data_IF_523902904041
#
_entry.id   IF_523902904041
#
_cell.length_a   1.000
_cell.length_b   1.000
_cell.length_c   1.000
_cell.angle_alpha   90.00
_cell.angle_beta   90.00
_cell.angle_gamma   90.00
#
_symmetry.space_group_name_H-M   'P 1'
#
loop_
_entity.id
_entity.type
_entity.pdbx_description
1 polymer ?
#
# COMPACT_ATOMS: atom_id res chain seq x y z
N UNK A 1 -49.27 37.90 38.53
CA UNK A 1 -48.51 37.35 37.95
C UNK A 1 -48.46 37.14 36.77
N UNK A 2 -46.92 37.54 35.88
CA UNK A 2 -46.26 37.27 34.96
C UNK A 2 -45.37 36.73 34.19
N UNK A 3 -46.14 35.59 33.59
CA UNK A 3 -45.48 34.08 33.05
C UNK A 3 -44.76 34.39 32.12
N UNK A 4 -43.15 34.95 32.11
CA UNK A 4 -42.62 34.84 30.89
C UNK A 4 -42.14 33.76 30.21
N UNK A 5 -42.67 33.30 29.14
CA UNK A 5 -42.30 32.25 27.93
C UNK A 5 -41.04 32.80 27.69
N UNK A 6 -40.16 31.17 27.73
CA UNK A 6 -38.96 31.36 27.20
C UNK A 6 -39.12 30.45 26.00
N UNK A 7 -38.16 31.39 24.92
CA UNK A 7 -38.08 31.12 23.80
C UNK A 7 -36.57 29.97 23.40
N UNK A 8 -36.50 28.67 23.49
CA UNK A 8 -35.54 27.89 22.82
C UNK A 8 -35.50 28.00 21.51
N UNK A 9 -34.23 28.54 20.90
CA UNK A 9 -34.28 28.80 19.53
C UNK A 9 -33.22 27.49 19.36
N UNK A 10 -34.20 26.46 18.51
CA UNK A 10 -32.94 25.18 18.11
C UNK A 10 -32.07 25.95 16.96
N UNK A 11 -30.88 25.90 17.42
CA UNK A 11 -29.76 26.28 16.31
C UNK A 11 -29.23 24.21 15.31
N UNK A 12 -29.46 24.65 14.31
CA UNK A 12 -29.32 23.33 13.55
C UNK A 12 -27.27 23.25 13.44
N UNK A 13 -26.83 22.30 13.73
CA UNK A 13 -25.27 22.27 14.23
C UNK A 13 -25.38 21.67 12.45
N UNK A 14 -24.74 23.02 12.05
CA UNK A 14 -23.90 22.21 10.25
C UNK A 14 -22.97 21.29 10.37
N UNK A 15 -23.05 19.68 10.58
CA UNK A 15 -22.12 19.21 10.59
C UNK A 15 -20.91 18.93 8.85
N UNK A 16 -20.36 19.64 9.46
CA UNK A 16 -19.06 20.30 8.12
C UNK A 16 -18.23 18.85 8.25
N UNK A 17 -18.88 17.99 7.27
CA UNK A 17 -17.92 16.58 6.96
C UNK A 17 -16.43 16.90 6.28
N UNK A 18 -15.62 16.81 6.65
CA UNK A 18 -14.55 16.86 5.78
C UNK A 18 -13.78 15.89 5.61
N UNK A 19 -14.28 15.65 4.13
CA UNK A 19 -13.30 14.82 3.69
C UNK A 19 -11.85 14.89 3.89
N UNK A 20 -11.29 14.22 4.19
CA UNK A 20 -9.91 13.95 4.45
C UNK A 20 -9.56 13.02 3.11
N UNK A 21 -9.46 13.87 2.14
CA UNK A 21 -9.01 13.45 0.87
C UNK A 21 -7.40 13.11 0.87
N UNK A 22 -6.33 11.86 0.37
CA UNK A 22 -5.35 11.90 0.35
C UNK A 22 -4.83 12.24 -0.81
N UNK A 23 -4.69 13.90 -0.79
CA UNK A 23 -4.41 14.75 -1.31
C UNK A 23 -2.64 14.46 -1.36
N UNK A 24 -2.61 14.29 -2.77
CA UNK A 24 -0.43 14.11 -3.07
C UNK A 24 -0.46 15.42 -3.91
N UNK A 25 -0.05 16.57 -3.23
CA UNK A 25 0.69 17.91 -4.43
C UNK A 25 1.82 17.01 -5.27
N UNK A 26 1.30 16.17 -6.20
CA UNK A 26 2.03 15.98 -7.57
C UNK A 26 2.05 17.45 -7.88
N UNK A 27 2.88 17.87 -7.79
CA UNK A 27 3.57 19.35 -8.58
C UNK A 27 3.61 18.73 -10.23
N UNK A 28 2.67 19.13 -10.79
CA UNK A 28 2.56 19.20 -12.26
C UNK A 28 2.47 20.62 -12.93
N UNK A 29 2.95 21.26 -13.07
CA UNK A 29 2.71 22.42 -13.67
C UNK A 29 2.33 22.12 -15.07
N UNK A 30 0.57 22.08 -14.88
CA UNK A 30 -0.04 22.13 -16.51
C UNK A 30 0.43 22.95 -17.19
N UNK A 31 1.08 23.66 -18.51
CA UNK A 31 1.05 24.47 -19.04
C UNK A 31 -0.29 24.23 -20.03
N UNK A 32 -1.13 25.53 -19.58
CA UNK A 32 -2.08 25.05 -20.51
C UNK A 32 -2.11 26.01 -21.89
N UNK A 33 -1.84 25.27 -22.80
CA UNK A 33 -1.82 25.30 -24.32
C UNK A 33 -3.12 25.16 -24.71
N UNK A 34 -3.85 26.71 -24.77
CA UNK A 34 -5.18 26.51 -25.44
C UNK A 34 -5.03 26.36 -27.36
N UNK A 35 -5.29 25.36 -27.52
CA UNK A 35 -5.49 24.85 -29.00
C UNK A 35 -6.86 24.06 -29.24
N UNK A 36 -7.68 24.82 -29.57
CA UNK A 36 -9.29 24.40 -30.11
C UNK A 36 -8.58 22.31 -31.14
N UNK A 37 -9.38 21.65 -29.92
CA UNK A 37 -9.80 20.47 -30.54
C UNK A 37 -10.56 19.80 -29.26
N UNK A 38 -11.60 19.09 -29.97
CA UNK A 38 -12.85 18.59 -29.38
C UNK A 38 -12.43 17.19 -29.13
N UNK A 39 -11.59 16.66 -28.21
CA UNK A 39 -10.36 15.93 -27.89
C UNK A 39 -10.94 15.95 -25.98
N UNK A 40 -11.60 15.36 -25.59
CA UNK A 40 -11.85 15.15 -24.41
C UNK A 40 -10.76 13.96 -23.80
N UNK A 41 -9.57 14.60 -23.74
CA UNK A 41 -8.59 13.45 -23.04
C UNK A 41 -8.80 13.21 -21.67
N UNK A 42 -9.16 11.21 -21.57
CA UNK A 42 -9.34 11.40 -20.36
C UNK A 42 -8.36 11.04 -19.38
N UNK A 43 -7.63 12.35 -19.12
CA UNK A 43 -6.73 12.17 -18.25
C UNK A 43 -6.53 10.73 -17.34
N UNK A 44 -5.78 9.41 -17.75
CA UNK A 44 -5.75 8.20 -17.71
C UNK A 44 -4.77 8.63 -16.44
N UNK A 45 -5.87 7.96 -15.38
CA UNK A 45 -4.46 7.62 -13.76
C UNK A 45 -3.86 6.60 -13.88
N UNK A 46 -2.50 7.24 -13.72
CA UNK A 46 -0.95 6.14 -14.17
C UNK A 46 -1.38 5.17 -12.92
N UNK A 47 -0.67 4.24 -13.67
CA UNK A 47 -0.58 2.97 -12.30
C UNK A 47 -0.01 3.23 -10.92
N UNK A 48 -0.23 2.94 -10.17
CA UNK A 48 0.68 2.56 -9.04
C UNK A 48 1.72 1.73 -8.47
N UNK A 49 3.01 2.64 -8.83
CA UNK A 49 4.30 1.70 -8.48
C UNK A 49 5.45 2.00 -7.77
N UNK A 50 5.43 0.92 -6.79
CA UNK A 50 6.56 1.37 -5.49
C UNK A 50 7.76 0.46 -5.80
N UNK A 51 9.06 0.90 -5.63
CA UNK A 51 10.09 0.46 -4.95
C UNK A 51 10.18 -0.06 -3.79
N UNK A 52 10.44 -1.47 -2.92
CA UNK A 52 10.30 -1.62 -1.89
C UNK A 52 11.64 -1.89 -1.58
N UNK A 53 12.44 -1.37 -0.29
CA UNK A 53 13.96 -2.28 -0.01
C UNK A 53 13.61 -2.50 0.97
N UNK A 54 14.05 -4.14 1.11
CA UNK A 54 13.95 -4.84 2.40
C UNK A 54 15.76 -4.98 2.84
N UNK A 55 15.77 -4.93 4.08
CA UNK A 55 17.22 -5.06 4.58
C UNK A 55 17.50 -5.79 5.95
N UNK A 56 18.07 -6.74 5.95
CA UNK A 56 18.46 -7.74 6.82
C UNK A 56 20.30 -7.59 7.62
N UNK A 57 20.45 -8.50 8.28
CA UNK A 57 21.93 -8.53 8.62
C UNK A 57 23.09 -8.51 7.57
N UNK A 58 24.25 -7.74 7.45
CA UNK A 58 25.29 -8.19 6.60
C UNK A 58 24.95 -8.04 5.53
N UNK A 59 24.75 -8.54 4.43
CA UNK A 59 24.22 -8.57 3.10
C UNK A 59 23.18 -8.84 3.00
N UNK A 60 22.43 -9.40 3.99
CA UNK A 60 20.99 -9.62 3.12
C UNK A 60 20.42 -8.75 2.79
N UNK A 61 19.47 -9.12 1.42
CA UNK A 61 18.95 -7.89 1.05
C UNK A 61 17.75 -8.51 0.32
N UNK A 62 16.79 -7.58 -0.05
CA UNK A 62 15.39 -8.09 -0.06
C UNK A 62 15.13 -6.65 -1.66
N UNK A 63 14.26 -7.26 -2.51
CA UNK A 63 13.46 -5.86 -3.23
C UNK A 63 12.26 -6.13 -3.88
N UNK A 64 11.38 -5.54 -3.76
CA UNK A 64 9.84 -5.49 -3.98
C UNK A 64 9.80 -4.54 -5.48
N UNK A 65 8.93 -5.11 -6.35
CA UNK A 65 8.81 -3.97 -7.38
C UNK A 65 7.10 -4.51 -7.29
N UNK A 66 6.38 -3.49 -6.34
CA UNK A 66 5.17 -3.47 -6.33
C UNK A 66 4.33 -2.86 -7.17
N UNK A 67 3.20 -3.17 -7.87
CA UNK A 67 2.63 -2.46 -8.94
C UNK A 67 1.03 -2.99 -8.82
N UNK A 68 0.22 -1.71 -8.90
CA UNK A 68 -1.16 -1.81 -9.44
C UNK A 68 -1.61 -1.06 -10.44
N UNK A 69 -2.35 -1.99 -11.33
CA UNK A 69 -2.82 -1.48 -12.44
C UNK A 69 -4.12 -0.76 -11.87
N UNK A 70 -4.53 0.00 -13.05
CA UNK A 70 -6.30 1.31 -13.03
C UNK A 70 -6.85 0.35 -13.80
N UNK A 71 -7.32 -0.76 -13.71
CA UNK A 71 -8.27 -1.82 -13.90
C UNK A 71 -9.68 -2.74 -12.76
N UNK A 72 -10.30 -2.80 -13.28
CA UNK A 72 -11.42 -3.50 -12.52
C UNK A 72 -11.03 -4.45 -11.61
N UNK A 73 -10.10 -4.98 -12.30
CA UNK A 73 -9.49 -6.49 -11.25
C UNK A 73 -9.09 -6.33 -9.89
N UNK A 74 -8.34 -4.87 -9.88
CA UNK A 74 -7.92 -4.20 -8.87
C UNK A 74 -6.81 -5.42 -8.26
N UNK A 75 -5.99 -5.85 -8.86
CA UNK A 75 -4.94 -6.88 -8.32
C UNK A 75 -3.43 -6.24 -8.40
N UNK A 76 -3.20 -6.57 -7.30
CA UNK A 76 -1.51 -5.95 -6.62
C UNK A 76 -0.61 -7.19 -7.07
N UNK A 77 0.55 -6.57 -7.74
CA UNK A 77 1.40 -7.56 -8.26
C UNK A 77 2.77 -7.40 -7.41
N UNK A 78 3.89 -8.22 -7.49
CA UNK A 78 5.06 -7.95 -6.20
C UNK A 78 6.44 -8.70 -7.31
N UNK A 79 7.09 -8.15 -7.53
CA UNK A 79 8.00 -9.08 -8.04
C UNK A 79 9.09 -9.44 -7.00
N UNK A 80 9.05 -10.11 -6.34
CA UNK A 80 10.11 -10.33 -4.90
C UNK A 80 11.28 -11.10 -5.58
N UNK A 81 12.56 -10.47 -5.05
CA UNK A 81 13.41 -10.63 -5.37
C UNK A 81 14.64 -10.69 -4.19
N UNK A 82 14.97 -11.56 -3.97
CA UNK A 82 16.13 -11.86 -1.91
C UNK A 82 17.32 -12.76 -2.59
N UNK A 83 18.61 -11.94 -2.18
CA UNK A 83 19.86 -12.36 -2.24
C UNK A 83 20.55 -12.59 -0.43
N UNK A 84 21.65 -13.01 -0.63
CA UNK A 84 22.44 -13.35 0.43
C UNK A 84 21.66 -14.25 1.48
N UNK A 85 20.31 -14.88 1.55
CA UNK A 85 19.74 -15.32 2.63
C UNK A 85 20.24 -17.07 2.75
N UNK A 86 19.86 -18.01 3.64
CA UNK A 86 20.23 -19.13 3.42
C UNK A 86 20.21 -20.48 2.57
N UNK A 87 20.76 -20.93 1.65
CA UNK A 87 20.74 -21.58 0.81
C UNK A 87 19.86 -22.92 0.84
N UNK A 88 19.08 -23.17 -0.26
CA UNK A 88 17.94 -24.09 -0.43
C UNK A 88 17.03 -24.16 0.95
N UNK A 89 16.67 -22.62 1.22
CA UNK A 89 15.92 -22.77 2.15
C UNK A 89 14.04 -22.30 1.71
N UNK A 90 13.48 -21.84 2.67
CA UNK A 90 12.22 -21.21 2.23
C UNK A 90 12.12 -20.06 3.36
N UNK A 91 11.34 -19.06 2.64
CA UNK A 91 10.94 -17.89 3.52
C UNK A 91 9.70 -17.57 2.99
N UNK A 92 8.65 -16.90 3.86
CA UNK A 92 7.66 -15.96 3.38
C UNK A 92 8.15 -14.33 3.52
N UNK A 93 7.16 -13.80 2.31
CA UNK A 93 7.04 -12.27 1.91
C UNK A 93 5.38 -12.13 2.83
N UNK A 94 5.56 -11.26 4.14
CA UNK A 94 4.03 -10.64 4.80
C UNK A 94 4.42 -9.39 4.96
N UNK A 95 2.55 -8.20 4.75
CA UNK A 95 2.90 -7.16 4.50
C UNK A 95 2.01 -7.04 6.07
N UNK A 96 1.95 -5.63 6.67
CA UNK A 96 1.54 -4.96 7.55
C UNK A 96 1.25 -4.12 6.76
N UNK A 97 -0.42 -3.38 7.25
CA UNK A 97 -0.81 -1.72 6.80
C UNK A 97 -1.22 -1.27 7.95
N UNK A 98 -1.62 0.54 8.01
CA UNK A 98 -1.93 0.58 8.92
C UNK A 98 -3.44 0.97 8.73
N UNK A 99 -4.35 1.63 9.61
CA UNK A 99 -5.92 1.41 9.21
C UNK A 99 -5.55 3.04 7.82
N UNK A 100 -6.72 2.09 7.48
CA UNK A 100 -7.18 3.14 5.91
C UNK A 100 -7.46 4.64 6.57
N UNK A 101 -6.92 5.89 5.20
CA UNK A 101 -6.63 6.80 5.56
C UNK A 101 -6.15 7.63 6.67
N UNK A 102 -5.53 6.80 7.55
CA UNK A 102 -3.84 6.58 8.49
C UNK A 102 -3.19 6.81 7.81
N UNK A 103 -2.18 8.08 7.54
CA UNK A 103 -0.85 8.33 6.87
C UNK A 103 0.05 8.97 7.31
N UNK A 104 1.01 8.88 8.20
CA UNK A 104 1.83 9.79 8.91
C UNK A 104 2.72 9.65 8.33
N UNK A 105 3.52 8.31 7.75
CA UNK A 105 4.34 7.73 7.57
C UNK A 105 5.20 6.92 8.56
N UNK A 106 4.71 6.60 9.49
CA UNK A 106 4.86 5.49 10.59
C UNK A 106 4.45 4.31 10.67
N UNK A 107 4.68 3.33 10.07
CA UNK A 107 4.11 1.84 10.34
C UNK A 107 4.38 1.48 11.53
N UNK A 108 3.17 1.34 12.47
CA UNK A 108 2.77 0.51 13.65
C UNK A 108 2.04 -0.83 13.62
N UNK A 109 1.39 -0.79 12.33
CA UNK A 109 0.81 -2.25 12.48
C UNK A 109 1.36 -3.62 12.41
N UNK A 110 0.97 -4.49 13.32
CA UNK A 110 1.66 -5.52 13.65
C UNK A 110 0.37 -6.62 13.38
N UNK A 111 -0.10 -6.05 12.36
CA UNK A 111 -1.44 -7.33 11.36
C UNK A 111 -0.97 -8.28 10.43
N UNK A 112 0.23 -8.59 10.44
CA UNK A 112 1.35 -9.66 9.88
C UNK A 112 0.18 -10.49 8.71
N UNK A 113 0.18 -10.09 7.22
CA UNK A 113 -0.73 -10.76 6.46
C UNK A 113 0.37 -11.53 5.59
N UNK A 114 0.69 -13.05 5.50
CA UNK A 114 1.55 -13.77 4.61
C UNK A 114 0.79 -13.16 3.09
N UNK A 115 1.83 -13.26 2.58
CA UNK A 115 1.53 -13.09 0.79
C UNK A 115 1.64 -14.29 -0.07
N UNK A 116 1.36 -14.26 -1.30
CA UNK A 116 1.27 -15.57 -2.34
C UNK A 116 0.79 -14.90 -3.58
N UNK A 117 -0.08 -16.44 -3.98
CA UNK A 117 -0.90 -16.05 -4.93
C UNK A 117 -2.33 -16.17 -5.10
N UNK A 118 -2.93 -15.06 -5.20
CA UNK A 118 -4.07 -14.41 -4.60
C UNK A 118 -4.07 -14.44 -3.11
N UNK A 119 -5.63 -15.56 -2.52
CA UNK A 119 -5.47 -15.49 -0.94
C UNK A 119 -4.30 -17.36 -0.61
N UNK A 120 -3.65 -17.58 -1.14
CA UNK A 120 -3.02 -18.80 -0.59
C UNK A 120 -1.58 -18.25 -0.72
N UNK A 121 -0.89 -18.34 0.55
CA UNK A 121 0.62 -17.96 0.87
C UNK A 121 1.61 -18.81 0.25
N UNK A 122 2.74 -18.39 -0.71
CA UNK A 122 3.19 -18.88 -1.38
C UNK A 122 4.96 -18.87 -0.49
N UNK A 123 5.48 -19.95 -0.57
CA UNK A 123 7.28 -19.57 -0.39
C UNK A 123 7.82 -19.02 -1.48
N UNK A 124 8.87 -18.82 -0.80
CA UNK A 124 10.07 -17.71 -1.78
C UNK A 124 11.07 -19.05 -1.52
N UNK A 125 11.31 -19.76 -2.58
CA UNK A 125 12.29 -20.84 -2.20
C UNK A 125 14.02 -20.30 -2.82
N UNK A 126 15.01 -20.12 -1.98
CA UNK A 126 15.93 -19.76 -2.48
C UNK A 126 16.68 -20.59 -2.97
N UNK A 127 17.91 -20.55 -4.07
CA UNK A 127 18.86 -21.52 -4.59
C UNK A 127 19.87 -22.10 -3.95
N UNK A 128 20.96 -22.53 -4.57
CA UNK A 128 22.72 -22.75 -3.78
C UNK A 128 23.07 -21.77 -3.62
N UNK A 129 22.63 -20.60 -3.79
CA UNK A 129 23.39 -19.38 -3.88
C UNK A 129 22.65 -18.20 -2.82
N UNK A 130 21.92 -18.42 -1.92
CA UNK A 130 20.82 -18.03 -1.31
C UNK A 130 19.62 -16.90 -1.96
N UNK A 131 19.60 -17.29 -3.49
CA UNK A 131 19.05 -16.15 -3.82
C UNK A 131 18.02 -16.41 -4.33
N UNK A 132 16.43 -15.92 -4.37
CA UNK A 132 15.18 -16.21 -4.92
C UNK A 132 14.75 -15.33 -5.69
N UNK A 133 13.98 -15.27 -6.82
CA UNK A 133 12.82 -14.40 -7.46
C UNK A 133 11.29 -15.16 -7.66
N UNK A 134 10.61 -14.89 -6.90
CA UNK A 134 8.81 -15.05 -6.86
C UNK A 134 8.15 -13.99 -7.21
N UNK A 135 7.20 -14.48 -8.25
CA UNK A 135 5.75 -13.28 -8.77
C UNK A 135 5.14 -13.64 -8.25
N UNK A 136 4.25 -12.79 -7.01
CA UNK A 136 3.51 -13.12 -5.70
C UNK A 136 2.17 -12.02 -6.43
N UNK A 137 0.76 -12.35 -5.93
CA UNK A 137 -0.21 -11.06 -6.69
C UNK A 137 -1.28 -10.95 -4.93
N UNK A 138 -1.70 -9.96 -4.93
CA UNK A 138 -3.23 -10.32 -3.99
C UNK A 138 -4.17 -9.40 -4.62
N UNK A 139 -5.55 -9.99 -5.15
CA UNK A 139 -6.67 -9.35 -5.08
C UNK A 139 -6.96 -8.09 -3.91
N UNK A 140 -7.57 -7.32 -4.40
CA UNK A 140 -7.56 -6.03 -3.44
C UNK A 140 -9.10 -5.36 -4.03
N UNK A 141 -9.87 -6.24 -4.81
CA UNK A 141 -11.23 -5.28 -5.03
C UNK A 141 -12.33 -5.10 -4.47
N UNK A 142 -11.90 -6.22 -3.13
CA UNK A 142 -12.97 -5.09 -1.45
C UNK A 142 -12.51 -3.90 -1.08
N UNK A 143 -10.89 -3.18 -1.68
CA UNK A 143 -10.83 -1.93 -0.61
C UNK A 143 -11.14 -0.95 -1.95
N UNK A 144 -11.92 0.21 -1.51
CA UNK A 144 -12.37 1.41 -2.22
C UNK A 144 -11.23 2.13 -3.18
N UNK A 145 -11.17 2.42 -4.41
CA UNK A 145 -10.04 3.29 -5.32
C UNK A 145 -9.79 4.60 -4.03
N UNK A 146 -9.08 4.84 -4.04
CA UNK A 146 -8.21 6.28 -3.49
C UNK A 146 -8.28 6.11 -1.93
N UNK A 147 -8.65 4.80 -1.30
CA UNK A 147 -8.25 4.39 -0.09
C UNK A 147 -6.75 4.56 0.43
N UNK A 148 -5.92 5.02 1.24
CA UNK A 148 -4.56 5.52 1.56
C UNK A 148 -4.12 4.77 2.80
N UNK A 149 -3.04 3.72 2.56
CA UNK A 149 -2.27 3.32 3.66
C UNK A 149 -0.94 3.88 3.93
N UNK A 150 -0.28 3.44 5.08
CA UNK A 150 0.82 3.32 5.22
C UNK A 150 1.27 1.38 5.35
N UNK A 151 2.04 1.16 4.75
CA UNK A 151 2.52 -0.02 4.23
C UNK A 151 4.02 -0.63 4.38
N UNK A 152 4.25 -1.77 5.07
CA UNK A 152 5.59 -2.24 5.46
C UNK A 152 5.49 -3.77 5.23
N UNK A 153 6.91 -3.95 4.75
CA UNK A 153 6.94 -5.71 4.13
C UNK A 153 8.11 -6.39 5.51
N UNK A 154 7.98 -7.46 5.56
CA UNK A 154 9.56 -8.31 6.17
C UNK A 154 9.31 -9.83 5.62
N UNK A 155 10.68 -10.56 5.10
CA UNK A 155 10.47 -11.48 5.28
C UNK A 155 11.36 -12.11 6.79
N UNK A 156 10.12 -13.31 6.60
CA UNK A 156 10.10 -14.13 7.64
C UNK A 156 10.79 -15.58 6.99
N UNK A 157 11.87 -16.28 7.86
CA UNK A 157 12.24 -17.51 7.79
C UNK A 157 10.60 -18.59 8.11
N UNK A 158 10.46 -19.68 6.70
CA UNK A 158 9.18 -20.51 6.57
C UNK A 158 9.21 -21.31 7.78
N UNK A 159 10.19 -21.94 8.65
CA UNK A 159 10.71 -22.98 9.66
C UNK A 159 10.74 -22.23 10.93
N UNK A 160 10.96 -21.20 11.28
CA UNK A 160 11.39 -21.05 12.62
C UNK A 160 10.53 -19.37 13.09
N UNK A 161 9.89 -18.86 11.71
CA UNK A 161 9.12 -17.76 11.90
C UNK A 161 9.59 -16.78 12.06
N UNK A 162 11.69 -16.92 12.19
CA UNK A 162 12.29 -15.65 12.78
C UNK A 162 12.19 -14.55 11.66
N UNK A 163 12.09 -13.14 11.94
CA UNK A 163 12.19 -11.94 11.00
C UNK A 163 13.74 -11.99 10.00
N UNK A 164 13.98 -12.22 9.19
CA UNK A 164 15.34 -12.36 8.60
C UNK A 164 15.36 -10.82 7.46
N UNK A 165 14.42 -10.25 7.00
CA UNK A 165 14.45 -8.69 6.25
C UNK A 165 13.27 -8.03 7.02
N UNK A 166 13.55 -6.49 6.93
CA UNK A 166 12.63 -5.74 6.83
C UNK A 166 12.81 -4.50 6.25
N UNK A 167 11.49 -3.87 5.46
CA UNK A 167 11.59 -2.74 4.74
C UNK A 167 11.14 -1.26 6.08
N UNK A 168 11.47 -0.37 5.47
CA UNK A 168 10.62 1.14 5.92
C UNK A 168 9.46 1.07 5.29
N UNK A 169 8.53 2.26 6.17
CA UNK A 169 7.22 2.47 5.85
C UNK A 169 7.24 2.99 4.51
N UNK A 170 6.07 2.56 3.42
CA UNK A 170 5.94 3.19 2.25
C UNK A 170 4.87 3.63 2.57
N UNK A 171 3.83 4.71 2.03
CA UNK A 171 2.56 5.06 1.31
C UNK A 171 1.96 4.44 -0.06
N UNK A 172 1.14 3.67 0.60
CA UNK A 172 -0.34 3.05 -0.82
C UNK A 172 -1.33 3.93 -1.26
N UNK A 173 -1.28 4.20 -2.71
CA UNK A 173 -2.62 4.43 -2.66
C UNK A 173 -3.19 3.39 -3.36
N UNK A 174 -4.54 2.73 -3.39
CA UNK A 174 -5.27 2.10 -4.22
C UNK A 174 -5.95 2.76 -5.37
N UNK A 175 -5.85 1.99 -6.29
CA UNK A 175 -5.77 2.69 -7.71
C UNK A 175 -7.34 1.42 -8.28
#
# INVERSE_FOLDING_TARGET
MKTTKLFYGVLPAVILVLALSCQKEAGYELQLQVGNAKNSVKAEVPPFNLEVILRGEGQQFGHIKFRQDVDAAKIVTLETRVRDLEPNHAYLLQRAVDPANVVDGNCTSTNWLTLGKGLTPQPILTDDKGTANEYLFRDITAIPSGSCFDIHFRVIDATTLAVVLNSDCYKYVVR
#
